data_IF_606344795508
#
_entry.id   IF_606344795508
#
_cell.length_a   1.000
_cell.length_b   1.000
_cell.length_c   1.000
_cell.angle_alpha   90.00
_cell.angle_beta   90.00
_cell.angle_gamma   90.00
#
_symmetry.space_group_name_H-M   'P 1'
#
loop_
_entity.id
_entity.type
_entity.pdbx_description
1 polymer ?
#
# COMPACT_ATOMS: atom_id res chain seq x y z
N UNK A 1 -16.09 -29.35 6.24
CA UNK A 1 -15.45 -28.28 6.20
C UNK A 1 -15.22 -27.12 6.48
N UNK A 2 -15.14 -26.71 7.00
CA UNK A 2 -14.45 -26.06 7.23
C UNK A 2 -15.28 -24.81 7.04
N UNK A 3 -15.21 -24.22 7.87
CA UNK A 3 -15.74 -23.05 7.71
C UNK A 3 -15.11 -22.47 7.33
N UNK A 4 -14.74 -21.71 7.96
CA UNK A 4 -14.04 -21.37 7.76
C UNK A 4 -14.10 -19.82 7.74
N UNK A 5 -13.94 -19.42 7.01
CA UNK A 5 -13.69 -18.54 6.75
C UNK A 5 -15.02 -17.52 6.91
N UNK A 6 -16.09 -17.47 6.97
CA UNK A 6 -16.77 -16.94 7.11
C UNK A 6 -16.68 -15.91 8.19
N UNK A 7 -15.40 -16.36 9.26
CA UNK A 7 -15.48 -15.24 10.70
C UNK A 7 -14.37 -14.39 10.30
N UNK A 8 -13.58 -14.75 9.22
CA UNK A 8 -12.91 -13.03 8.77
C UNK A 8 -13.17 -12.90 7.97
N UNK A 9 -13.75 -11.71 8.00
CA UNK A 9 -14.20 -11.02 6.91
C UNK A 9 -12.82 -10.01 6.24
N UNK A 10 -12.13 -10.48 5.49
CA UNK A 10 -10.70 -10.27 4.75
C UNK A 10 -11.01 -8.96 3.62
N UNK A 11 -11.16 -8.17 4.00
CA UNK A 11 -11.79 -7.45 2.56
C UNK A 11 -10.46 -7.68 1.30
N UNK A 12 -11.59 -7.41 -0.26
CA UNK A 12 -10.80 -7.90 -1.19
C UNK A 12 -9.40 -6.82 -1.49
N UNK A 13 -8.29 -7.01 -2.11
CA UNK A 13 -7.51 -5.63 -2.40
C UNK A 13 -7.93 -4.92 -3.09
N UNK A 14 -7.10 -3.66 -2.92
CA UNK A 14 -7.67 -2.32 -3.75
C UNK A 14 -7.91 -2.81 -5.23
N UNK A 15 -9.10 -2.69 -6.03
CA UNK A 15 -8.65 -2.76 -7.45
C UNK A 15 -8.59 -0.99 -8.18
N UNK A 16 -7.11 -1.08 -8.79
CA UNK A 16 -6.81 0.34 -9.22
C UNK A 16 -7.43 0.77 -10.64
N UNK A 17 -7.65 -0.10 -10.97
CA UNK A 17 -8.33 -0.16 -12.22
C UNK A 17 -10.15 1.25 -12.09
N UNK A 18 -10.63 1.30 -11.10
CA UNK A 18 -11.55 2.07 -10.14
C UNK A 18 -11.00 3.16 -10.26
N UNK A 19 -11.72 4.03 -10.92
CA UNK A 19 -11.08 5.65 -10.57
C UNK A 19 -11.26 6.28 -9.54
N UNK A 20 -12.39 6.27 -8.52
CA UNK A 20 -12.14 6.40 -7.07
C UNK A 20 -11.23 5.48 -6.09
N UNK A 21 -10.32 4.67 -6.52
CA UNK A 21 -9.32 3.79 -5.79
C UNK A 21 -8.19 4.72 -6.34
N UNK A 22 -8.12 5.03 -7.70
CA UNK A 22 -7.18 5.81 -7.95
C UNK A 22 -6.84 6.91 -7.40
N UNK A 23 -7.98 7.52 -6.96
CA UNK A 23 -7.94 8.67 -6.36
C UNK A 23 -7.76 8.81 -4.79
N UNK A 24 -7.85 7.30 -4.86
CA UNK A 24 -7.92 7.41 -3.13
C UNK A 24 -5.66 6.95 -3.08
N UNK A 25 -5.61 6.45 -4.12
CA UNK A 25 -3.86 6.31 -4.05
C UNK A 25 -3.27 7.56 -4.50
N UNK A 26 -3.68 8.54 -5.33
CA UNK A 26 -3.36 10.51 -5.02
C UNK A 26 -3.05 10.69 -3.86
N UNK A 27 -4.21 10.44 -3.35
CA UNK A 27 -4.62 11.38 -1.92
C UNK A 27 -3.73 10.92 -0.96
N UNK A 28 -3.39 9.94 -0.73
CA UNK A 28 -2.40 9.10 0.42
C UNK A 28 -0.73 9.67 0.13
N UNK A 29 -0.73 9.34 -1.23
CA UNK A 29 0.97 9.46 -1.57
C UNK A 29 1.19 11.08 -1.43
N UNK A 30 -0.47 12.23 -2.17
CA UNK A 30 0.16 13.32 -1.50
C UNK A 30 0.19 13.61 -0.29
N UNK A 31 -0.43 12.93 0.64
CA UNK A 31 -0.44 13.56 2.09
C UNK A 31 0.82 13.04 2.79
N UNK A 32 1.66 12.13 2.28
CA UNK A 32 2.50 11.62 2.87
C UNK A 32 3.90 12.19 2.02
N UNK A 33 3.48 13.05 1.31
CA UNK A 33 4.62 13.64 -0.03
C UNK A 33 5.20 12.83 -0.57
N UNK A 34 4.43 11.89 -1.10
CA UNK A 34 5.15 11.11 -2.19
C UNK A 34 6.65 10.14 -1.45
N UNK A 35 6.56 10.13 -0.23
CA UNK A 35 7.64 9.75 0.71
C UNK A 35 7.32 8.22 1.71
N UNK A 36 8.65 7.51 1.26
CA UNK A 36 8.28 6.30 1.87
C UNK A 36 7.77 6.27 3.55
N UNK A 37 6.82 6.05 4.54
CA UNK A 37 6.69 6.38 5.88
C UNK A 37 7.43 5.76 6.38
N UNK A 38 8.45 4.61 6.00
CA UNK A 38 9.50 4.02 6.89
C UNK A 38 10.62 3.87 6.80
N UNK A 39 11.45 4.33 5.54
CA UNK A 39 12.72 4.75 5.60
C UNK A 39 12.86 6.09 5.04
N UNK A 40 12.01 6.99 4.15
CA UNK A 40 12.07 8.18 3.61
C UNK A 40 12.37 8.56 2.43
N UNK A 41 12.53 7.20 1.97
CA UNK A 41 12.93 7.15 0.28
C UNK A 41 11.80 8.29 -0.53
N UNK A 42 12.43 8.71 -1.56
CA UNK A 42 11.09 9.38 -2.59
C UNK A 42 11.55 9.21 -4.11
N UNK A 43 11.14 9.02 -4.96
CA UNK A 43 11.42 9.25 -6.34
C UNK A 43 12.23 10.37 -6.66
N UNK A 44 12.72 10.41 -7.42
CA UNK A 44 13.93 11.15 -8.03
C UNK A 44 12.85 12.05 -8.33
N UNK A 45 12.31 12.03 -9.52
CA UNK A 45 11.29 12.65 -10.31
C UNK A 45 9.70 12.64 -9.91
N UNK A 46 9.15 12.95 -9.56
CA UNK A 46 7.78 13.35 -8.76
C UNK A 46 6.60 14.31 -10.24
N UNK A 47 5.80 13.00 -10.54
CA UNK A 47 5.22 13.23 -11.43
C UNK A 47 4.07 14.48 -11.12
N UNK A 48 3.98 15.87 -12.01
CA UNK A 48 3.06 16.65 -11.65
C UNK A 48 1.48 16.33 -12.23
N UNK A 49 0.96 16.54 -11.81
CA UNK A 49 -0.54 16.60 -12.02
C UNK A 49 -1.14 14.73 -11.86
N UNK A 50 -0.09 14.52 -10.79
CA UNK A 50 0.00 12.81 -10.74
C UNK A 50 -1.93 12.48 -10.35
N UNK A 51 -2.27 12.03 -11.37
CA UNK A 51 -3.87 11.36 -10.85
C UNK A 51 -4.47 9.29 -9.95
N UNK A 52 -2.98 8.94 -9.56
CA UNK A 52 -3.55 7.97 -8.98
C UNK A 52 -3.56 7.01 -10.03
N UNK A 53 -3.29 7.23 -11.49
CA UNK A 53 -3.87 5.96 -12.48
C UNK A 53 -2.64 4.97 -12.54
N UNK A 54 -1.52 5.37 -12.28
CA UNK A 54 -0.59 4.55 -12.62
C UNK A 54 0.78 4.02 -11.52
N UNK A 55 1.68 3.30 -11.40
CA UNK A 55 2.47 3.09 -10.61
C UNK A 55 3.53 3.87 -11.05
N UNK A 56 4.26 4.24 -9.13
CA UNK A 56 5.42 5.21 -9.65
C UNK A 56 6.08 4.17 -9.80
N UNK A 57 7.51 4.28 -10.45
CA UNK A 57 8.36 3.18 -10.43
C UNK A 57 9.49 3.78 -10.96
N UNK A 58 10.97 3.89 -9.90
CA UNK A 58 11.96 4.26 -10.67
C UNK A 58 13.09 3.22 -10.75
N UNK A 59 13.47 3.15 -12.43
CA UNK A 59 13.78 1.99 -12.63
C UNK A 59 15.78 2.04 -12.05
N UNK A 60 16.10 2.94 -12.58
CA UNK A 60 17.57 3.15 -11.80
C UNK A 60 17.66 2.69 -10.50
N UNK A 61 17.08 2.92 -9.34
CA UNK A 61 17.27 2.74 -8.15
C UNK A 61 16.57 1.06 -7.79
N UNK A 62 15.33 0.65 -9.17
CA UNK A 62 14.83 -0.34 -8.59
C UNK A 62 13.85 -0.60 -7.89
N UNK A 63 13.25 1.00 -7.17
CA UNK A 63 12.60 1.07 -6.15
C UNK A 63 11.10 1.85 -7.00
N UNK A 64 10.22 2.00 -6.20
CA UNK A 64 8.73 2.66 -6.36
C UNK A 64 8.13 2.51 -5.25
N UNK A 65 6.76 3.57 -5.37
CA UNK A 65 6.20 3.38 -4.29
C UNK A 65 4.61 2.43 -4.47
N UNK A 66 4.19 2.33 -3.50
CA UNK A 66 2.98 1.51 -3.00
C UNK A 66 2.21 2.12 -2.40
N UNK A 67 0.98 1.75 -2.34
CA UNK A 67 0.20 1.85 -1.41
C UNK A 67 -0.06 0.46 -0.39
N UNK A 68 0.26 0.85 1.25
CA UNK A 68 0.20 -0.17 1.76
C UNK A 68 -0.83 -0.10 3.07
N UNK A 69 -1.06 -1.20 3.80
CA UNK A 69 -2.23 -1.41 4.59
C UNK A 69 -1.48 -1.30 6.38
N UNK A 70 -1.67 -0.49 6.50
CA UNK A 70 -1.16 -0.65 8.31
C UNK A 70 -1.59 -1.76 8.74
N UNK A 71 -2.44 -1.70 9.07
CA UNK A 71 -2.96 -2.89 9.65
C UNK A 71 -2.94 -3.90 7.91
N UNK A 72 -2.79 -5.23 8.12
CA UNK A 72 -3.08 -6.17 6.82
C UNK A 72 -4.47 -6.26 6.65
N UNK A 73 -4.93 -6.03 5.53
CA UNK A 73 -6.28 -7.25 5.29
C UNK A 73 -6.30 -8.06 5.87
N UNK A 74 -5.15 -8.95 5.48
CA UNK A 74 -5.24 -10.38 6.61
C UNK A 74 -6.10 -10.71 7.54
N UNK A 75 -5.72 -9.39 8.75
CA UNK A 75 -6.05 -9.67 10.16
C UNK A 75 -7.45 -8.37 10.37
N UNK A 76 -8.08 -8.12 9.02
CA UNK A 76 -9.08 -7.34 9.03
C UNK A 76 -8.78 -5.85 8.94
N UNK A 77 -7.83 -5.56 7.96
CA UNK A 77 -7.51 -4.07 8.64
C UNK A 77 -8.25 -3.73 6.68
N UNK A 78 -8.78 -2.38 6.79
CA UNK A 78 -9.72 -1.77 6.40
C UNK A 78 -8.91 -0.87 5.26
N UNK A 79 -9.48 -0.15 4.32
CA UNK A 79 -9.22 0.68 3.21
C UNK A 79 -9.34 2.41 3.43
N UNK A 80 -9.83 2.26 5.15
CA UNK A 80 -9.57 3.74 5.26
C UNK A 80 -8.03 4.52 5.42
N UNK A 81 -8.42 5.41 5.31
CA UNK A 81 -7.01 6.33 4.77
C UNK A 81 -6.34 6.36 6.03
N UNK A 82 -7.19 6.55 7.44
CA UNK A 82 -6.15 6.39 8.36
C UNK A 82 -5.37 4.69 8.31
N UNK A 83 -5.47 3.95 7.95
CA UNK A 83 -5.07 2.52 7.68
C UNK A 83 -4.23 2.32 6.29
N UNK A 84 -3.93 3.47 5.70
CA UNK A 84 -3.40 3.47 4.43
C UNK A 84 -2.20 4.38 4.35
N UNK A 85 -1.06 3.91 3.89
CA UNK A 85 0.75 4.74 4.02
C UNK A 85 1.36 4.63 3.07
N UNK A 86 1.97 4.84 2.57
CA UNK A 86 2.92 5.43 1.48
C UNK A 86 3.78 4.59 1.33
N UNK A 87 4.69 3.36 1.35
CA UNK A 87 5.62 2.88 1.36
C UNK A 87 6.36 2.83 0.04
N UNK A 88 7.58 2.43 -0.48
CA UNK A 88 8.57 2.15 -0.97
C UNK A 88 8.45 0.77 -0.87
N UNK A 89 8.58 0.03 -2.18
CA UNK A 89 8.73 -0.80 -2.75
C UNK A 89 9.81 -2.15 -1.76
N UNK A 90 10.89 -1.67 -1.50
CA UNK A 90 11.73 -2.45 -0.38
C UNK A 90 11.40 -2.35 1.05
N UNK A 91 10.68 -1.60 1.35
CA UNK A 91 9.87 -1.74 2.60
C UNK A 91 8.88 -2.37 2.35
N UNK A 92 7.97 -2.04 1.95
CA UNK A 92 6.93 -3.20 2.13
C UNK A 92 7.16 -4.82 1.64
N UNK A 93 8.14 -4.92 0.87
CA UNK A 93 8.54 -6.41 0.60
C UNK A 93 8.93 -6.63 1.99
N UNK A 94 9.74 -5.78 3.06
CA UNK A 94 10.27 -6.08 4.48
C UNK A 94 9.36 -6.16 5.78
N UNK A 95 7.95 -5.71 4.77
CA UNK A 95 6.64 -5.24 6.22
C UNK A 95 5.84 -6.79 5.92
N UNK A 96 5.79 -7.01 4.56
CA UNK A 96 5.30 -8.33 4.55
C UNK A 96 5.84 -9.52 4.67
N UNK A 97 6.90 -9.96 4.79
CA UNK A 97 7.80 -10.91 5.54
C UNK A 97 7.37 -10.84 7.43
N UNK A 98 7.76 -9.87 7.47
CA UNK A 98 7.18 -9.21 9.09
C UNK A 98 6.07 -9.66 9.70
N UNK A 99 5.38 -9.47 8.70
CA UNK A 99 3.15 -9.52 8.87
C UNK A 99 3.05 -10.94 9.10
N UNK A 100 3.87 -11.76 7.94
CA UNK A 100 3.63 -13.37 7.97
C UNK A 100 4.23 -13.64 9.24
N UNK A 101 5.99 -13.44 9.66
CA UNK A 101 6.47 -13.90 10.71
C UNK A 101 5.80 -13.86 11.74
N UNK A 102 4.80 -12.47 12.15
CA UNK A 102 3.73 -12.71 13.21
C UNK A 102 2.18 -13.71 13.28
N UNK A 103 2.06 -13.74 11.87
CA UNK A 103 0.88 -15.17 11.70
C UNK A 103 1.18 -15.93 12.12
N UNK A 104 2.45 -16.30 12.12
CA UNK A 104 2.72 -17.92 12.67
C UNK A 104 3.37 -17.82 14.20
N UNK A 105 3.38 -16.56 14.71
CA UNK A 105 2.57 -17.10 16.45
C UNK A 105 1.68 -17.08 16.94
#
# INVERSE_FOLDING_TARGET
MYTRVESRRVLPRIDFRIKSNQKLRRKIYQRDNFTCRRCGWRPSIIPQNYDGRYSIYEDSLNNGLCLDHIKPLARGGTHKESNLQTLCLRCNSIKVKEDKAEERL
#
